data_IF_804599232033
#
_entry.id   IF_804599232033
#
_cell.length_a   1.000
_cell.length_b   1.000
_cell.length_c   1.000
_cell.angle_alpha   90.00
_cell.angle_beta   90.00
_cell.angle_gamma   90.00
#
_symmetry.space_group_name_H-M   'P 1'
#
loop_
_entity.id
_entity.type
_entity.pdbx_description
1 polymer ?
#
# COMPACT_ATOMS: atom_id res chain seq x y z
N UNK A 1 -5.44 -9.36 -0.65
CA UNK A 1 -6.30 -8.07 0.36
C UNK A 1 -7.49 -8.50 1.26
N UNK A 2 -7.68 -8.07 2.21
CA UNK A 2 -9.14 -8.59 2.90
C UNK A 2 -10.02 -6.97 3.36
N UNK A 3 -10.55 -6.82 2.90
CA UNK A 3 -11.47 -5.19 2.70
C UNK A 3 -12.94 -6.46 3.46
N UNK A 4 -13.17 -5.65 4.99
CA UNK A 4 -14.04 -6.50 5.87
C UNK A 4 -15.69 -5.41 5.72
N UNK A 5 -14.83 -3.67 5.96
CA UNK A 5 -15.38 -3.20 5.81
C UNK A 5 -15.28 -1.34 5.03
N UNK A 6 -16.11 -0.86 4.08
CA UNK A 6 -15.57 0.38 3.73
C UNK A 6 -17.25 0.81 3.51
N UNK A 7 -17.75 1.60 4.42
CA UNK A 7 -18.89 2.37 4.12
C UNK A 7 -18.82 4.13 4.63
N UNK A 8 -19.46 4.77 3.79
CA UNK A 8 -19.47 5.84 3.78
C UNK A 8 -21.05 6.73 3.97
N UNK A 9 -20.68 7.56 5.37
CA UNK A 9 -21.94 8.28 5.94
C UNK A 9 -22.15 9.92 5.87
N UNK A 10 -23.32 10.16 4.77
CA UNK A 10 -23.42 11.52 4.15
C UNK A 10 -23.19 12.26 5.15
N UNK A 11 -24.18 11.91 6.59
CA UNK A 11 -24.95 13.38 7.24
C UNK A 11 -23.23 13.43 7.87
N UNK A 12 -21.92 13.13 8.06
CA UNK A 12 -21.02 13.31 9.14
C UNK A 12 -19.85 13.59 7.66
N UNK A 13 -19.91 13.14 6.66
CA UNK A 13 -19.12 12.69 5.88
C UNK A 13 -17.57 12.12 5.97
N UNK A 14 -18.14 10.95 6.83
CA UNK A 14 -17.03 9.64 7.51
C UNK A 14 -17.49 8.62 6.31
N UNK A 15 -15.97 8.32 6.50
CA UNK A 15 -15.75 6.80 6.06
C UNK A 15 -15.30 5.90 7.41
N UNK A 16 -16.30 4.32 7.53
CA UNK A 16 -15.89 3.35 8.22
C UNK A 16 -14.68 2.36 7.18
N UNK A 17 -13.61 2.23 8.04
CA UNK A 17 -12.99 0.91 7.18
C UNK A 17 -12.46 -0.01 7.84
N UNK A 18 -11.86 -0.94 6.94
CA UNK A 18 -11.36 -2.31 7.56
C UNK A 18 -10.48 -3.13 6.13
N UNK A 19 -9.61 -2.77 6.45
CA UNK A 19 -8.78 -3.00 5.15
C UNK A 19 -6.89 -3.86 5.76
N UNK A 20 -7.11 -5.65 5.27
CA UNK A 20 -5.85 -5.80 5.63
C UNK A 20 -5.35 -6.00 4.29
N UNK A 21 -3.74 -5.75 3.96
CA UNK A 21 -2.92 -5.72 2.94
C UNK A 21 -1.55 -6.94 3.74
N UNK A 22 -1.40 -7.88 2.60
CA UNK A 22 -0.36 -8.16 2.47
C UNK A 22 0.42 -7.81 1.12
N UNK A 23 1.57 -6.76 1.32
CA UNK A 23 2.86 -6.26 0.83
C UNK A 23 4.00 -6.95 0.21
N UNK A 24 4.18 -7.77 -0.55
CA UNK A 24 5.57 -7.91 -0.85
C UNK A 24 6.68 -7.08 -1.59
N UNK A 25 7.54 -7.15 -0.70
CA UNK A 25 8.91 -6.37 -1.22
C UNK A 25 10.00 -7.37 -1.59
N UNK A 26 10.23 -7.24 -2.99
CA UNK A 26 11.78 -7.99 -3.15
C UNK A 26 12.90 -7.18 -3.40
N UNK A 27 13.81 -7.61 -3.32
CA UNK A 27 15.08 -7.00 -3.26
C UNK A 27 15.73 -7.67 -4.07
N UNK A 28 15.48 -7.20 -5.40
CA UNK A 28 16.41 -8.07 -6.59
C UNK A 28 17.42 -7.59 -6.82
N UNK A 29 18.72 -7.40 -5.91
CA UNK A 29 20.04 -6.45 -6.12
C UNK A 29 20.69 -8.15 -5.79
N UNK A 30 21.59 -8.33 -7.12
CA UNK A 30 22.52 -9.52 -6.69
C UNK A 30 23.58 -9.21 -5.22
N UNK A 31 24.19 -8.21 -4.76
CA UNK A 31 24.94 -8.07 -4.42
C UNK A 31 25.19 -7.08 -2.76
N UNK A 32 23.56 -6.25 -3.04
CA UNK A 32 23.26 -5.15 -2.05
C UNK A 32 21.97 -5.40 -1.10
N UNK A 33 22.33 -5.30 0.56
CA UNK A 33 20.95 -5.27 1.23
C UNK A 33 20.74 -3.61 1.44
N UNK A 34 19.32 -3.66 1.83
CA UNK A 34 18.78 -2.86 2.14
C UNK A 34 18.07 -2.34 3.77
N UNK A 35 18.95 -1.44 4.54
CA UNK A 35 18.29 -1.23 5.57
C UNK A 35 17.00 -0.04 5.29
N UNK A 36 15.63 -0.62 5.50
CA UNK A 36 14.18 -0.02 5.50
C UNK A 36 14.02 1.04 7.04
N UNK A 37 14.78 1.99 7.18
CA UNK A 37 14.31 2.56 8.41
C UNK A 37 13.07 3.41 8.56
N UNK A 38 12.36 3.53 7.44
CA UNK A 38 11.17 3.81 8.28
C UNK A 38 10.25 3.72 7.13
N UNK A 39 9.02 2.98 7.09
CA UNK A 39 7.87 2.27 6.14
C UNK A 39 6.77 2.66 6.67
N UNK A 40 6.04 3.46 5.89
CA UNK A 40 4.52 4.38 6.25
C UNK A 40 3.65 3.90 4.91
N UNK A 41 2.48 3.17 5.16
CA UNK A 41 1.41 2.74 4.17
C UNK A 41 0.56 3.63 4.02
N UNK A 42 0.15 4.00 2.87
CA UNK A 42 -0.68 5.42 3.69
C UNK A 42 -1.93 5.13 2.84
N UNK A 43 -3.08 5.14 2.70
CA UNK A 43 -4.47 5.06 2.24
C UNK A 43 -5.08 6.37 1.42
N UNK A 44 -5.21 6.18 0.27
CA UNK A 44 -6.78 6.94 -0.21
C UNK A 44 -7.31 6.66 -0.84
N UNK A 45 -8.44 7.30 -1.27
CA UNK A 45 -9.72 6.78 -1.70
C UNK A 45 -10.30 8.20 -2.46
N UNK A 46 -10.62 7.80 -4.22
CA UNK A 46 -10.73 9.23 -4.72
C UNK A 46 -9.99 10.11 -4.58
N UNK A 47 -8.44 9.47 -4.45
CA UNK A 47 -7.21 10.75 -3.97
C UNK A 47 -7.30 12.14 -2.55
N UNK A 48 -8.49 11.09 -1.74
CA UNK A 48 -8.34 12.19 -0.10
C UNK A 48 -7.67 10.85 0.64
N UNK A 49 -7.19 11.01 1.39
CA UNK A 49 -6.14 10.30 2.22
C UNK A 49 -7.03 10.18 3.33
N UNK A 50 -7.07 8.82 3.89
CA UNK A 50 -7.82 8.59 5.04
C UNK A 50 -7.01 7.68 6.28
N UNK A 51 -5.99 6.46 5.67
CA UNK A 51 -5.21 6.34 6.73
C UNK A 51 -3.97 6.47 6.81
N UNK A 52 -3.16 6.11 7.55
CA UNK A 52 -1.87 6.10 7.45
C UNK A 52 -1.14 4.39 8.15
N UNK A 53 -0.36 3.91 8.51
CA UNK A 53 0.09 2.61 9.30
C UNK A 53 1.40 2.69 9.22
N UNK A 54 2.20 2.99 10.37
CA UNK A 54 3.95 2.74 10.93
C UNK A 54 4.16 1.43 10.92
N UNK A 55 4.85 0.87 9.73
CA UNK A 55 5.67 -0.72 9.79
C UNK A 55 6.82 -1.11 10.41
N UNK A 56 7.50 -1.71 11.18
CA UNK A 56 8.10 -1.83 11.48
C UNK A 56 9.70 -1.93 10.94
N UNK A 57 10.46 -0.95 10.91
CA UNK A 57 11.74 -0.64 9.76
C UNK A 57 12.90 -2.48 10.37
N UNK A 58 13.31 -2.76 9.08
CA UNK A 58 13.83 -3.97 8.72
C UNK A 58 15.06 -4.21 7.62
N UNK A 59 16.10 -4.93 8.00
CA UNK A 59 16.96 -5.37 7.01
C UNK A 59 16.71 -6.66 6.09
N UNK A 60 16.67 -5.85 4.87
CA UNK A 60 16.41 -7.09 3.69
C UNK A 60 18.08 -7.41 2.60
N UNK A 61 18.22 -8.32 2.82
CA UNK A 61 19.61 -8.80 2.13
C UNK A 61 19.51 -8.84 1.10
N UNK A 62 20.46 -9.13 0.05
CA UNK A 62 20.32 -9.19 -1.60
C UNK A 62 19.28 -10.45 -1.25
N UNK A 63 18.61 -10.05 -3.10
CA UNK A 63 17.94 -11.36 -3.20
C UNK A 63 17.04 -12.15 -2.24
N UNK A 64 15.93 -10.85 -1.13
CA UNK A 64 15.68 -11.65 -0.66
C UNK A 64 13.90 -10.86 -0.55
N UNK A 65 12.75 -11.61 0.20
CA UNK A 65 11.59 -11.39 0.01
C UNK A 65 11.45 -11.19 1.22
N UNK A 66 10.22 -9.65 1.18
CA UNK A 66 9.66 -9.61 2.60
C UNK A 66 8.98 -9.06 2.69
N UNK A 67 7.32 -9.76 3.30
CA UNK A 67 6.12 -9.20 3.69
C UNK A 67 5.77 -8.12 4.60
N UNK A 68 4.90 -7.11 4.29
CA UNK A 68 4.63 -6.17 5.06
C UNK A 68 3.23 -6.70 4.75
N UNK A 69 2.26 -6.49 6.52
CA UNK A 69 1.34 -6.88 6.64
C UNK A 69 0.45 -5.39 7.27
N UNK A 70 0.19 -4.19 6.43
CA UNK A 70 -0.35 -3.22 6.99
C UNK A 70 -1.98 -3.34 7.04
N UNK A 71 -2.74 -3.13 8.42
CA UNK A 71 -3.64 -3.18 8.51
C UNK A 71 -4.66 -1.84 8.81
N UNK A 72 -4.96 -1.35 8.22
CA UNK A 72 -6.32 -0.14 8.18
C UNK A 72 -7.52 -0.34 8.55
N UNK A 73 -7.49 0.50 10.06
CA UNK A 73 -9.12 0.07 10.71
C UNK A 73 -9.36 1.53 11.42
N UNK A 74 -10.36 1.96 11.06
CA UNK A 74 -10.81 3.11 11.92
C UNK A 74 -12.16 3.75 11.14
N UNK A 75 -11.92 4.93 11.34
CA UNK A 75 -13.17 6.52 10.89
C UNK A 75 -12.39 7.41 10.64
N UNK A 76 -13.25 7.58 9.18
CA UNK A 76 -11.98 9.30 8.83
C UNK A 76 -13.13 9.88 8.06
N UNK A 77 -12.94 11.22 8.24
CA UNK A 77 -13.76 12.18 7.50
C UNK A 77 -13.53 12.64 6.21
N UNK A 78 -14.07 12.53 5.36
CA UNK A 78 -14.27 12.69 3.97
C UNK A 78 -14.73 13.27 2.87
N UNK A 79 -14.07 14.33 2.79
CA UNK A 79 -15.11 15.30 1.65
C UNK A 79 -14.76 14.99 0.57
N UNK A 80 -16.18 14.61 0.23
CA UNK A 80 -16.39 13.91 -1.35
C UNK A 80 -17.46 14.84 -1.85
N UNK A 81 -17.31 14.92 -2.88
CA UNK A 81 -18.13 16.30 -3.64
C UNK A 81 -19.35 15.10 -4.36
N UNK A 82 -20.40 15.59 -5.36
CA UNK A 82 -21.04 14.69 -6.04
C UNK A 82 -20.45 14.05 -6.95
N UNK A 83 -19.92 14.00 -7.53
CA UNK A 83 -19.01 13.35 -8.75
C UNK A 83 -17.90 12.20 -7.94
N UNK A 84 -17.95 12.36 -6.48
CA UNK A 84 -17.49 11.44 -5.63
C UNK A 84 -18.01 10.54 -5.18
N UNK A 85 -19.44 11.16 -4.65
CA UNK A 85 -20.37 9.87 -4.05
C UNK A 85 -21.28 9.42 -5.26
N UNK A 86 -21.21 9.54 -6.60
CA UNK A 86 -21.67 9.08 -7.77
C UNK A 86 -21.13 8.04 -7.77
N UNK A 87 -19.55 8.17 -7.78
CA UNK A 87 -18.42 6.77 -8.23
C UNK A 87 -18.45 5.78 -6.95
N UNK A 88 -18.78 6.64 -5.73
CA UNK A 88 -18.74 5.76 -4.41
C UNK A 88 -20.20 4.60 -4.82
N UNK A 89 -21.47 5.11 -4.95
CA UNK A 89 -22.01 4.73 -5.27
C UNK A 89 -22.25 3.59 -5.90
N UNK A 90 -21.82 3.92 -6.91
CA UNK A 90 -21.56 2.78 -8.65
C UNK A 90 -20.48 1.64 -8.18
N UNK A 91 -19.41 2.33 -7.57
CA UNK A 91 -18.53 1.22 -6.77
C UNK A 91 -18.94 -0.54 -5.31
N UNK A 92 -20.10 0.82 -4.69
CA UNK A 92 -20.19 -0.09 -3.77
C UNK A 92 -21.71 -0.93 -4.19
N UNK A 93 -22.34 -0.39 -5.15
CA UNK A 93 -23.59 -1.62 -6.02
C UNK A 93 -22.42 -3.24 -6.36
N UNK A 94 -21.19 -2.70 -6.69
CA UNK A 94 -20.61 -3.84 -7.53
C UNK A 94 -19.58 -4.38 -6.22
N UNK A 95 -19.94 -3.78 -5.29
CA UNK A 95 -18.81 -4.40 -3.89
C UNK A 95 -17.39 -4.25 -4.42
N UNK A 96 -16.96 -3.46 -4.73
CA UNK A 96 -15.60 -3.11 -5.44
C UNK A 96 -15.31 -1.76 -5.71
N UNK A 97 -13.96 -1.76 -4.59
CA UNK A 97 -13.38 -0.37 -4.41
C UNK A 97 -12.19 -0.12 -4.93
N UNK A 98 -12.32 1.31 -5.23
CA UNK A 98 -10.53 1.29 -6.22
C UNK A 98 -9.94 2.43 -4.78
N UNK A 99 -8.96 1.74 -4.05
CA UNK A 99 -8.40 2.63 -3.12
C UNK A 99 -7.15 2.37 -3.66
N UNK A 100 -6.02 3.72 -3.67
CA UNK A 100 -4.72 3.88 -3.90
C UNK A 100 -3.68 4.12 -2.35
N UNK A 101 -2.92 3.16 -2.49
CA UNK A 101 -1.91 2.74 -1.16
C UNK A 101 -0.66 3.26 -1.30
N UNK A 102 -0.05 4.27 -1.16
CA UNK A 102 1.49 5.11 -1.19
C UNK A 102 2.39 4.23 -0.16
N UNK A 103 3.20 3.56 -0.49
CA UNK A 103 4.31 3.67 0.32
C UNK A 103 5.85 4.38 0.46
N UNK A 104 5.45 5.31 1.43
CA UNK A 104 6.60 5.70 1.60
C UNK A 104 7.84 5.24 2.70
N UNK A 105 9.11 5.01 2.01
CA UNK A 105 10.04 4.48 2.53
C UNK A 105 11.12 5.12 2.50
N UNK A 106 11.69 5.20 3.55
CA UNK A 106 13.27 5.54 4.05
C UNK A 106 14.50 4.84 3.66
N UNK A 107 14.87 4.28 2.95
CA UNK A 107 16.32 3.78 3.11
C UNK A 107 17.61 4.26 3.67
N UNK A 108 18.65 2.62 3.89
CA UNK A 108 20.19 3.06 3.34
C UNK A 108 20.58 1.85 2.77
N UNK A 109 21.69 1.86 1.60
CA UNK A 109 22.17 0.84 1.21
C UNK A 109 23.36 0.49 2.26
N UNK A 110 23.67 -0.86 2.08
CA UNK A 110 24.60 -1.72 2.49
C UNK A 110 25.45 -2.40 1.64
N UNK A 111 26.67 -2.60 1.21
CA UNK A 111 27.50 -3.02 0.43
C UNK A 111 28.60 -3.38 1.06
N UNK A 112 28.81 -4.44 1.42
CA UNK A 112 29.73 -5.47 2.50
C UNK A 112 29.83 -4.88 3.59
N UNK A 113 30.68 -4.21 4.29
CA UNK A 113 31.21 -3.46 5.28
C UNK A 113 30.89 -2.10 5.54
N UNK A 114 30.18 -1.40 4.09
CA UNK A 114 29.86 -0.33 3.92
C UNK A 114 28.57 -0.22 4.14
N UNK A 115 27.91 1.64 4.89
CA UNK A 115 26.61 1.50 4.94
C UNK A 115 26.82 3.18 4.18
N UNK A 116 25.84 3.39 3.11
CA UNK A 116 25.33 4.58 2.92
C UNK A 116 24.57 5.88 4.00
N UNK A 117 24.65 6.87 3.64
CA UNK A 117 23.76 7.93 4.17
C UNK A 117 22.45 7.56 3.95
N UNK A 118 21.56 8.26 4.31
CA UNK A 118 19.84 8.35 3.90
C UNK A 118 19.75 8.23 2.34
N UNK A 119 18.57 7.85 1.95
CA UNK A 119 18.34 8.19 0.88
C UNK A 119 17.27 9.16 1.17
N UNK A 120 16.63 10.03 -0.18
CA UNK A 120 15.49 11.03 0.20
C UNK A 120 14.14 10.02 0.12
N UNK A 121 13.52 10.22 1.02
CA UNK A 121 12.12 9.17 1.30
C UNK A 121 11.76 8.58 -0.55
N UNK A 122 11.37 7.56 -0.66
CA UNK A 122 10.82 7.41 -2.18
C UNK A 122 9.10 7.15 -1.51
N UNK A 123 8.65 7.61 -2.64
CA UNK A 123 6.99 7.16 -2.30
C UNK A 123 6.68 5.97 -3.33
N UNK A 124 6.10 4.89 -3.52
CA UNK A 124 5.78 4.30 -4.46
C UNK A 124 4.15 4.27 -4.29
N UNK A 125 3.81 3.89 -5.40
CA UNK A 125 1.48 3.98 -5.46
C UNK A 125 1.79 2.52 -5.90
N UNK A 126 0.63 2.24 -5.40
CA UNK A 126 -0.27 0.48 -5.30
C UNK A 126 -1.08 1.23 -5.85
N UNK A 127 -1.60 1.16 -6.83
CA UNK A 127 -3.32 1.17 -7.31
C UNK A 127 -3.91 -0.24 -6.73
N UNK A 128 -4.81 -0.03 -5.78
CA UNK A 128 -5.79 -1.16 -5.69
C UNK A 128 -7.10 -1.65 -6.00
N UNK A 129 -8.23 -2.46 -6.46
CA UNK A 129 -9.16 -2.91 -7.11
C UNK A 129 -9.38 -3.70 -5.73
N UNK A 130 -10.11 -3.33 -4.74
CA UNK A 130 -10.19 -4.32 -3.54
C UNK A 130 -12.21 -4.58 -3.79
N UNK A 131 -12.21 -6.26 -3.34
CA UNK A 131 -13.46 -6.50 -3.29
C UNK A 131 -14.03 -6.22 -1.40
N UNK A 132 -15.33 -6.03 -1.11
CA UNK A 132 -15.99 -5.70 -0.06
C UNK A 132 -16.49 -7.34 0.30
N UNK A 133 -15.65 -8.43 1.53
CA UNK A 133 -16.15 -9.38 1.80
C UNK A 133 -17.45 -9.75 2.18
N UNK A 134 -18.25 -10.56 1.92
CA UNK A 134 -19.30 -11.13 2.79
C UNK A 134 -19.37 -11.97 3.42
N UNK A 135 -20.47 -11.85 4.44
CA UNK A 135 -21.00 -12.78 5.99
C UNK A 135 -20.45 -14.06 5.19
N UNK A 136 -20.83 -15.03 4.15
CA UNK A 136 -20.25 -16.65 4.30
C UNK A 136 -18.83 -16.64 3.85
N UNK A 137 -18.02 -15.63 3.74
CA UNK A 137 -16.96 -16.03 3.42
C UNK A 137 -16.05 -16.00 2.20
N UNK A 138 -17.06 -16.16 1.41
CA UNK A 138 -16.97 -16.13 -0.25
C UNK A 138 -17.20 -14.31 -1.26
N UNK A 139 -16.22 -14.13 -0.99
CA UNK A 139 -15.84 -12.88 -2.15
C UNK A 139 -16.05 -13.64 -3.33
N UNK A 140 -16.52 -12.41 -4.20
CA UNK A 140 -17.41 -13.01 -5.71
C UNK A 140 -16.37 -13.66 -6.83
N UNK A 141 -15.46 -12.35 -6.50
CA UNK A 141 -13.83 -12.31 -6.98
C UNK A 141 -13.16 -12.19 -5.73
N UNK A 142 -11.84 -12.87 -5.91
CA UNK A 142 -11.26 -13.29 -5.01
C UNK A 142 -10.23 -11.98 -5.42
N UNK A 143 -9.32 -11.29 -4.19
CA UNK A 143 -8.30 -10.16 -4.52
C UNK A 143 -7.29 -10.64 -5.59
N UNK A 144 -7.17 -10.08 -6.70
CA UNK A 144 -6.23 -10.38 -7.79
C UNK A 144 -4.86 -10.06 -7.03
N UNK A 145 -3.40 -10.63 -6.86
CA UNK A 145 -2.48 -10.19 -6.83
C UNK A 145 -1.99 -8.84 -7.79
N UNK A 146 -1.40 -7.43 -7.52
CA UNK A 146 -1.74 -6.54 -8.07
C UNK A 146 -0.09 -5.88 -7.90
N UNK A 147 0.72 -5.90 -9.52
CA UNK A 147 1.98 -5.29 -9.01
C UNK A 147 1.94 -3.30 -9.00
N UNK A 148 2.61 -3.03 -7.59
CA UNK A 148 2.57 -2.42 -7.59
C UNK A 148 3.68 -0.89 -8.85
N UNK A 149 4.81 -1.28 -8.84
CA UNK A 149 5.97 -1.13 -9.90
C UNK A 149 7.04 -1.30 -9.73
N UNK A 150 7.98 -1.25 -9.97
CA UNK A 150 9.61 -1.89 -10.21
C UNK A 150 10.05 -0.02 -9.51
N UNK A 151 11.21 -0.09 -8.72
CA UNK A 151 11.57 1.26 -8.02
C UNK A 151 12.64 1.04 -8.22
N UNK A 152 13.29 1.74 -8.88
CA UNK A 152 14.84 1.90 -8.87
C UNK A 152 15.29 2.99 -7.58
N UNK A 153 15.72 2.76 -6.63
CA UNK A 153 16.51 3.48 -5.78
C UNK A 153 18.01 3.99 -6.23
N UNK A 154 18.89 3.19 -6.78
CA UNK A 154 20.19 3.36 -7.27
C UNK A 154 20.06 3.09 -8.86
N UNK A 155 21.37 3.18 -9.57
CA UNK A 155 21.49 2.22 -10.98
C UNK A 155 22.22 0.98 -10.39
N UNK A 156 21.89 -0.31 -11.04
CA UNK A 156 22.86 -1.29 -10.80
C UNK A 156 23.58 -1.75 -11.77
N UNK A 157 24.52 -1.12 -11.25
CA UNK A 157 26.02 -1.22 -11.97
C UNK A 157 26.13 -2.84 -13.23
N UNK A 158 25.59 -3.79 -12.91
CA UNK A 158 25.40 -5.28 -13.56
C UNK A 158 23.65 -5.33 -14.34
N UNK A 159 23.20 -4.43 -14.41
CA UNK A 159 22.15 -3.78 -15.54
C UNK A 159 22.77 -3.92 -16.53
N UNK A 160 21.91 -5.17 -17.18
CA UNK A 160 22.34 -5.14 -18.63
C UNK A 160 21.55 -4.32 -19.33
N UNK A 161 21.41 -2.62 -19.79
CA UNK A 161 20.46 -2.61 -20.60
C UNK A 161 19.51 -3.05 -21.69
#
# INVERSE_FOLDING_TARGET
ASLTQFNFTTTNNTVNYKLALNITLRNSNKRVGVHYNGIEAIAYYIKKWFSTVRLTPFYQRHKNMSILSPIFEGKQVLSLRDRDLSKFELEKSVRAYSIDVKLSIRIRIKYRKIKTAKFKPCKIDCPLKVYLSTSNGTTAEGFRTTKCGNVHFFSDPDAID
#
